data_IF_940007521976
#
_entry.id   IF_940007521976
#
_cell.length_a   1.000
_cell.length_b   1.000
_cell.length_c   1.000
_cell.angle_alpha   90.00
_cell.angle_beta   90.00
_cell.angle_gamma   90.00
#
_symmetry.space_group_name_H-M   'P 1'
#
loop_
_entity.id
_entity.type
_entity.pdbx_description
1 polymer ?
#
# COMPACT_ATOMS: atom_id res chain seq x y z
N UNK A 1 20.83 -13.35 -11.06
CA UNK A 1 20.06 -12.33 -11.02
C UNK A 1 18.81 -12.18 -10.07
N UNK A 2 18.09 -13.12 -9.62
CA UNK A 2 17.31 -12.92 -9.01
C UNK A 2 17.46 -12.18 -7.76
N UNK A 3 19.34 -12.79 -6.65
CA UNK A 3 19.30 -12.13 -5.44
C UNK A 3 19.61 -10.36 -5.42
N UNK A 4 19.66 -10.18 -6.88
CA UNK A 4 20.08 -8.39 -7.36
C UNK A 4 18.97 -7.74 -7.27
N UNK A 5 17.75 -8.36 -7.79
CA UNK A 5 16.46 -7.87 -7.92
C UNK A 5 15.57 -7.65 -6.57
N UNK A 6 15.45 -8.55 -5.74
CA UNK A 6 15.30 -8.59 -3.88
C UNK A 6 16.18 -7.59 -3.11
N UNK A 7 17.48 -7.52 -3.83
CA UNK A 7 18.67 -6.75 -3.10
C UNK A 7 17.62 -5.13 -3.51
N UNK A 8 17.70 -4.83 -4.73
CA UNK A 8 17.54 -3.69 -5.44
C UNK A 8 15.95 -3.45 -4.72
N UNK A 9 15.01 -4.01 -4.63
CA UNK A 9 13.58 -4.07 -4.28
C UNK A 9 13.61 -3.40 -2.43
N UNK A 10 14.38 -4.17 -1.79
CA UNK A 10 15.08 -3.99 -0.40
C UNK A 10 15.53 -2.83 -0.22
N UNK A 11 16.63 -2.32 -1.04
CA UNK A 11 16.90 -0.96 -0.88
C UNK A 11 16.18 -0.32 -1.38
N UNK A 12 15.28 0.13 -2.32
CA UNK A 12 14.92 0.78 -2.39
C UNK A 12 13.23 1.13 -1.31
N UNK A 13 12.81 -0.02 -0.74
CA UNK A 13 12.04 -0.06 0.01
C UNK A 13 13.12 0.60 1.43
N UNK A 14 14.08 0.50 1.98
CA UNK A 14 14.93 1.01 3.01
C UNK A 14 15.54 2.38 2.96
N UNK A 15 15.32 2.78 1.80
CA UNK A 15 16.32 4.26 1.01
C UNK A 15 15.62 5.49 1.48
N UNK A 16 14.25 5.82 1.13
CA UNK A 16 13.33 6.41 1.22
C UNK A 16 11.72 6.03 1.56
N UNK A 17 11.28 7.18 2.33
CA UNK A 17 9.83 7.03 2.35
C UNK A 17 9.15 7.19 0.52
N UNK A 18 9.14 5.95 0.30
CA UNK A 18 8.25 5.66 -1.36
C UNK A 18 8.62 6.56 -2.11
N UNK A 19 9.42 5.88 -2.70
CA UNK A 19 9.57 6.40 -4.58
C UNK A 19 8.64 4.77 -5.04
N UNK A 20 7.37 5.41 -4.71
CA UNK A 20 6.34 4.53 -5.22
C UNK A 20 6.06 3.97 -6.53
N UNK A 21 6.69 5.22 -7.67
CA UNK A 21 6.86 4.84 -9.26
C UNK A 21 8.10 3.49 -9.60
N UNK A 22 9.45 4.32 -8.21
CA UNK A 22 10.28 3.07 -8.54
C UNK A 22 9.86 1.71 -7.97
N UNK A 23 9.32 1.49 -7.10
CA UNK A 23 8.86 0.85 -6.38
C UNK A 23 7.74 -0.35 -7.71
N UNK A 24 6.83 0.45 -8.38
CA UNK A 24 6.01 -0.23 -9.36
C UNK A 24 6.99 -0.60 -10.55
N UNK A 25 8.13 0.50 -11.11
CA UNK A 25 8.36 -0.47 -12.06
C UNK A 25 10.08 -1.96 -11.70
N UNK A 26 10.29 -1.37 -10.61
CA UNK A 26 11.02 -2.41 -9.67
C UNK A 26 9.97 -4.00 -9.87
N UNK A 27 8.41 -3.79 -9.23
CA UNK A 27 7.79 -4.90 -9.37
C UNK A 27 7.15 -5.07 -10.40
N UNK A 28 6.82 -4.49 -11.37
CA UNK A 28 6.89 -4.73 -12.88
C UNK A 28 7.97 -5.55 -13.73
N UNK A 29 8.95 -5.09 -13.39
CA UNK A 29 10.18 -5.76 -14.12
C UNK A 29 10.54 -7.17 -13.08
N UNK A 30 10.50 -7.33 -11.98
CA UNK A 30 10.66 -8.65 -11.04
C UNK A 30 9.43 -9.43 -11.68
N UNK A 31 7.99 -8.92 -12.01
CA UNK A 31 7.13 -9.93 -12.12
C UNK A 31 7.31 -10.08 -13.54
N UNK A 32 7.52 -9.38 -14.61
CA UNK A 32 8.23 -10.38 -16.14
C UNK A 32 9.63 -11.13 -16.08
N UNK A 33 10.69 -10.95 -15.19
CA UNK A 33 11.60 -11.68 -15.05
C UNK A 33 11.49 -13.56 -14.26
N UNK A 34 10.22 -13.16 -13.57
CA UNK A 34 9.62 -14.87 -13.27
C UNK A 34 10.41 -14.71 -12.02
N UNK A 35 10.95 -13.81 -11.27
CA UNK A 35 11.82 -13.97 -9.80
C UNK A 35 10.99 -13.90 -8.74
N UNK A 36 10.64 -14.95 -7.85
CA UNK A 36 10.19 -14.74 -6.81
C UNK A 36 10.53 -13.85 -5.39
N UNK A 37 9.94 -13.35 -5.21
CA UNK A 37 10.55 -12.45 -3.93
C UNK A 37 9.99 -12.85 -2.54
N UNK A 38 11.23 -12.77 -1.80
CA UNK A 38 11.28 -13.48 -0.66
C UNK A 38 10.56 -12.45 0.55
N UNK A 39 10.25 -13.42 1.36
CA UNK A 39 9.94 -12.68 2.90
C UNK A 39 9.63 -11.17 3.12
N UNK A 40 11.63 -11.01 3.02
CA UNK A 40 11.97 -9.93 3.57
C UNK A 40 11.00 -8.81 3.18
N UNK A 41 11.44 -8.67 1.38
CA UNK A 41 10.18 -8.04 0.90
C UNK A 41 8.77 -7.36 1.28
N UNK A 42 7.87 -8.70 1.92
CA UNK A 42 6.98 -8.40 2.47
C UNK A 42 6.76 -7.73 3.52
N UNK A 43 8.16 -8.06 4.48
CA UNK A 43 7.64 -7.03 5.51
C UNK A 43 7.88 -5.72 5.39
N UNK A 44 8.96 -5.10 4.21
CA UNK A 44 9.42 -3.96 3.90
C UNK A 44 7.25 -3.43 3.34
N UNK A 45 6.88 -3.76 2.37
CA UNK A 45 5.41 -3.46 2.31
C UNK A 45 4.72 -3.12 3.16
N UNK A 46 4.59 -4.31 3.66
CA UNK A 46 3.73 -4.24 5.21
C UNK A 46 3.98 -3.09 6.31
N UNK A 47 4.78 -2.78 6.51
CA UNK A 47 5.83 -2.11 7.64
C UNK A 47 5.64 -0.17 7.30
N UNK A 48 6.00 0.06 5.60
CA UNK A 48 5.82 1.40 5.05
C UNK A 48 4.01 1.60 4.66
N UNK A 49 3.08 0.42 4.37
CA UNK A 49 1.87 0.63 4.68
C UNK A 49 1.07 1.03 5.81
N UNK A 50 1.61 0.51 6.77
CA UNK A 50 1.37 0.53 8.38
C UNK A 50 1.36 2.22 8.83
N UNK A 51 2.29 2.27 8.32
CA UNK A 51 2.59 3.97 8.73
C UNK A 51 2.10 4.72 7.69
N UNK A 52 1.66 4.97 6.92
CA UNK A 52 0.74 5.31 5.79
C UNK A 52 -0.88 5.52 6.62
N UNK A 53 -0.93 4.23 6.52
CA UNK A 53 -2.72 4.21 7.23
C UNK A 53 -2.56 4.78 8.34
N UNK A 54 -1.13 4.81 9.32
CA UNK A 54 -1.14 5.42 10.91
C UNK A 54 -1.35 6.80 10.41
N UNK A 55 -0.72 7.44 9.30
CA UNK A 55 -0.75 8.76 9.12
C UNK A 55 -2.27 9.09 8.54
N UNK A 56 -2.79 8.45 7.75
CA UNK A 56 -3.99 8.66 7.34
C UNK A 56 -5.21 8.46 8.40
N UNK A 57 -4.76 8.28 9.83
CA UNK A 57 -5.60 8.32 10.89
C UNK A 57 -5.77 9.32 11.54
N UNK A 58 -4.52 10.30 11.13
CA UNK A 58 -4.01 11.28 11.85
C UNK A 58 -4.85 12.49 10.82
N UNK A 59 -4.56 12.75 9.75
CA UNK A 59 -5.11 13.48 8.65
C UNK A 59 -5.89 12.39 7.42
N UNK A 60 -6.95 12.21 7.33
CA UNK A 60 -7.75 11.37 6.34
C UNK A 60 -7.75 12.27 4.89
N UNK A 61 -6.85 13.39 4.89
CA UNK A 61 -6.97 14.58 3.47
C UNK A 61 -5.89 14.54 3.14
N UNK A 62 -4.98 13.93 3.80
CA UNK A 62 -3.48 13.49 2.90
C UNK A 62 -3.61 12.85 1.89
N UNK A 63 -3.65 13.89 0.79
CA UNK A 63 -3.55 12.84 -0.90
C UNK A 63 -2.02 12.41 -1.07
N UNK A 64 -0.98 12.80 -0.72
CA UNK A 64 0.50 12.17 -0.80
C UNK A 64 0.43 10.89 -0.13
N UNK A 65 -0.40 10.81 0.60
CA UNK A 65 -0.13 9.38 2.04
C UNK A 65 -0.97 8.43 0.71
N UNK A 66 -2.06 8.81 0.58
CA UNK A 66 -3.30 8.31 -0.35
C UNK A 66 -2.32 6.94 -1.58
N UNK A 67 -1.95 7.98 -2.43
CA UNK A 67 -1.34 7.77 -3.78
C UNK A 67 -0.12 7.02 -3.58
N UNK A 68 0.77 7.28 -2.05
CA UNK A 68 1.51 6.77 -1.95
C UNK A 68 0.90 4.65 -1.44
N UNK A 69 -0.02 4.71 -0.51
CA UNK A 69 -0.49 3.77 0.21
C UNK A 69 -1.40 3.12 -1.60
N UNK A 70 -1.99 3.54 -2.18
CA UNK A 70 -2.61 2.58 -3.58
C UNK A 70 -1.11 2.39 -4.48
N UNK A 71 0.08 2.77 -4.63
CA UNK A 71 0.73 2.59 -5.13
C UNK A 71 1.61 1.15 -4.85
N UNK A 72 2.09 1.51 -3.43
CA UNK A 72 2.32 0.11 -3.06
C UNK A 72 1.48 -0.91 -2.42
N UNK A 73 0.25 -0.96 -2.33
CA UNK A 73 -0.70 -2.07 -3.10
C UNK A 73 -0.65 -2.44 -4.29
N UNK A 74 -0.76 -1.58 -5.59
CA UNK A 74 -0.35 -1.76 -6.70
C UNK A 74 0.84 -2.90 -7.04
N UNK A 75 2.08 -2.24 -6.63
CA UNK A 75 3.42 -3.21 -6.41
C UNK A 75 3.51 -4.61 -6.03
N UNK A 76 2.62 -4.56 -4.77
CA UNK A 76 2.69 -6.01 -3.83
C UNK A 76 1.81 -6.60 -5.23
N UNK A 77 0.82 -6.08 -5.46
CA UNK A 77 -0.33 -7.24 -6.30
C UNK A 77 0.69 -7.60 -7.53
N UNK A 78 1.48 -6.32 -8.44
CA UNK A 78 1.93 -7.10 -9.34
C UNK A 78 3.46 -7.72 -9.28
N UNK A 79 3.38 -8.21 -8.14
CA UNK A 79 4.82 -9.02 -7.76
C UNK A 79 4.11 -10.35 -7.36
N UNK A 80 2.60 -10.58 -7.23
CA UNK A 80 1.92 -11.76 -7.17
C UNK A 80 1.96 -12.31 -5.93
N UNK A 81 2.35 -11.16 -4.77
CA UNK A 81 2.78 -11.73 -3.39
C UNK A 81 0.91 -11.72 -2.45
N UNK A 82 1.03 -12.77 -1.81
CA UNK A 82 0.08 -13.65 -1.14
C UNK A 82 -1.08 -12.20 -0.40
N UNK A 83 -2.29 -12.16 -0.17
CA UNK A 83 -2.61 -11.46 0.01
C UNK A 83 -3.16 -11.76 1.78
N UNK A 84 -2.99 -12.72 1.70
CA UNK A 84 -3.02 -13.51 3.26
C UNK A 84 -1.84 -12.48 4.04
N UNK A 85 -0.88 -12.10 3.63
CA UNK A 85 0.37 -11.61 4.67
C UNK A 85 -0.05 -10.12 4.75
N UNK A 86 -0.95 -9.63 4.04
CA UNK A 86 -1.59 -8.00 5.00
C UNK A 86 -2.84 -7.89 5.78
N UNK A 87 -2.57 -8.90 6.45
CA UNK A 87 -3.82 -9.02 7.90
C UNK A 87 -3.57 -8.12 8.54
N UNK A 88 -2.72 -7.57 8.82
CA UNK A 88 -2.64 -6.26 9.61
C UNK A 88 -2.56 -5.12 9.15
N UNK A 89 -2.68 -5.00 7.72
CA UNK A 89 -2.84 -3.72 6.78
C UNK A 89 -4.14 -3.84 6.79
N UNK A 90 -4.97 -5.11 5.95
CA UNK A 90 -6.26 -4.50 5.99
C UNK A 90 -7.16 -4.59 7.75
N UNK A 91 -6.60 -4.98 8.76
CA UNK A 91 -7.30 -4.60 9.74
C UNK A 91 -7.03 -2.88 10.09
N UNK A 92 -6.28 -2.57 9.92
CA UNK A 92 -5.45 -1.07 10.12
C UNK A 92 -6.39 -0.20 9.14
N UNK A 93 -6.62 -0.17 7.95
CA UNK A 93 -7.62 0.04 6.78
C UNK A 93 -8.80 -0.35 7.86
N UNK A 94 -9.85 -1.16 8.23
CA UNK A 94 -10.72 -1.47 8.77
C UNK A 94 -10.94 -0.06 9.83
N UNK A 95 -9.78 -0.41 10.76
CA UNK A 95 -9.69 0.36 12.05
C UNK A 95 -9.80 2.05 11.75
N UNK A 96 -9.01 2.63 10.72
CA UNK A 96 -9.31 3.66 9.91
C UNK A 96 -10.48 3.87 9.26
N UNK A 97 -11.63 3.26 8.64
CA UNK A 97 -12.57 3.43 8.08
C UNK A 97 -13.73 3.43 8.98
N UNK A 98 -13.55 2.59 10.49
CA UNK A 98 -14.65 2.52 11.42
C UNK A 98 -14.66 3.97 11.94
N UNK A 99 -13.66 4.57 12.56
CA UNK A 99 -13.49 5.31 13.47
C UNK A 99 -12.85 6.76 12.95
N UNK A 100 -12.24 7.46 11.61
CA UNK A 100 -12.08 8.38 10.85
C UNK A 100 -12.70 8.35 9.68
N UNK A 101 -13.33 7.98 8.63
CA UNK A 101 -13.31 7.98 7.56
C UNK A 101 -15.02 8.03 7.24
N UNK A 102 -15.88 6.77 8.32
CA UNK A 102 -16.96 7.09 8.49
C UNK A 102 -17.54 8.93 9.20
N UNK A 103 -16.92 9.17 9.83
CA UNK A 103 -17.50 10.41 10.68
C UNK A 103 -16.98 11.52 9.87
N UNK A 104 -15.75 11.38 9.11
CA UNK A 104 -15.77 12.69 7.94
C UNK A 104 -16.13 12.25 6.40
N UNK A 105 -17.62 11.56 6.36
CA UNK A 105 -17.09 10.96 5.13
C UNK A 105 -18.01 11.90 4.27
N UNK A 106 -19.12 12.93 4.66
CA UNK A 106 -19.31 13.84 3.54
C UNK A 106 -18.34 15.21 3.24
N UNK A 107 -17.57 15.33 4.59
CA UNK A 107 -16.52 15.98 4.44
C UNK A 107 -14.81 15.65 3.36
N UNK A 108 -14.72 14.22 3.17
CA UNK A 108 -14.09 13.47 2.11
C UNK A 108 -14.50 13.31 1.03
N UNK A 109 -16.29 13.22 0.96
CA UNK A 109 -16.61 13.33 -0.61
C UNK A 109 -16.58 14.49 -1.00
N UNK A 110 -16.84 15.68 -0.27
CA UNK A 110 -17.06 17.27 -0.59
C UNK A 110 -15.35 17.53 -1.58
N UNK A 111 -14.35 16.61 -1.15
CA UNK A 111 -12.84 16.93 -1.44
C UNK A 111 -12.87 16.00 -2.64
N UNK A 112 -13.42 15.02 -2.92
CA UNK A 112 -13.35 13.69 -3.89
C UNK A 112 -12.84 12.66 -3.42
N UNK A 113 -12.14 12.58 -2.54
CA UNK A 113 -10.81 11.33 -1.91
C UNK A 113 -12.33 9.91 -1.24
N UNK A 114 -13.79 10.11 -1.58
CA UNK A 114 -14.43 9.03 -1.06
C UNK A 114 -13.82 8.05 -2.24
N UNK A 115 -13.71 8.29 -3.44
CA UNK A 115 -13.13 7.52 -4.30
C UNK A 115 -11.68 6.43 -4.71
N UNK A 116 -11.19 7.19 -3.58
CA UNK A 116 -9.49 6.33 -3.59
C UNK A 116 -9.66 5.95 -2.62
N UNK A 117 -9.94 5.93 -1.46
CA UNK A 117 -10.28 4.90 0.08
C UNK A 117 -11.16 4.01 -0.87
N UNK A 118 -12.37 3.82 -1.86
CA UNK A 118 -12.91 2.91 -1.89
C UNK A 118 -11.80 1.30 -3.00
N UNK A 119 -10.78 2.68 -4.05
CA UNK A 119 -10.13 1.78 -4.55
C UNK A 119 -9.33 1.22 -4.14
N UNK A 120 -8.53 1.66 -2.84
CA UNK A 120 -7.51 1.06 -1.95
C UNK A 120 -8.76 -0.15 -1.04
N UNK A 121 -9.58 0.04 -0.63
CA UNK A 121 -10.53 -1.03 -0.09
C UNK A 121 -10.38 -2.46 -0.81
N UNK A 122 -10.66 -2.08 -2.04
CA UNK A 122 -10.68 -2.92 -3.38
C UNK A 122 -9.11 -3.62 -3.44
N UNK A 123 -8.80 -2.83 -3.83
CA UNK A 123 -7.06 -3.78 -3.37
C UNK A 123 -6.79 -5.04 -2.33
N UNK A 124 -6.97 -3.92 -1.36
CA UNK A 124 -6.92 -4.70 0.04
C UNK A 124 -7.81 -6.11 0.43
N UNK A 125 -8.83 -6.09 -0.45
CA UNK A 125 -10.21 -7.02 -0.41
C UNK A 125 -11.18 -6.55 0.95
N UNK A 126 -11.05 -5.19 1.31
CA UNK A 126 -11.78 -4.89 2.80
C UNK A 126 -12.75 -4.07 1.87
N UNK A 127 -14.08 -4.42 2.68
CA UNK A 127 -15.32 -3.44 2.20
C UNK A 127 -14.91 -1.69 2.62
N UNK A 128 -15.22 -0.89 1.49
CA UNK A 128 -14.87 0.30 2.39
C UNK A 128 -16.06 0.82 2.97
N UNK A 129 -17.44 0.97 2.52
CA UNK A 129 -18.60 1.09 3.38
C UNK A 129 -19.95 -0.01 3.49
#
# INVERSE_FOLDING_TARGET
>A
MQYYIERSLVSALATAPLNSALIEELAKWASSAGVEVGTDVVEYFVNDMLELLRGLSENPADAKSLNDLESLLRSYVALGLPLERLTDVQEAFVRLRDKVLVQQAETLKSMGLESDYKALGKLLRVKYL
#
